data_IF_712153012453
#
_entry.id   IF_712153012453
#
_cell.length_a   1.000
_cell.length_b   1.000
_cell.length_c   1.000
_cell.angle_alpha   90.00
_cell.angle_beta   90.00
_cell.angle_gamma   90.00
#
_symmetry.space_group_name_H-M   'P 1'
#
loop_
_entity.id
_entity.type
_entity.pdbx_description
1 polymer ?
#
# COMPACT_ATOMS: atom_id res chain seq x y z
N UNK A 1 32.05 1.81 -32.52
CA UNK A 1 31.71 2.54 -31.73
C UNK A 1 30.23 2.75 -31.08
N UNK A 2 29.39 2.97 -31.70
CA UNK A 2 28.08 2.95 -31.56
C UNK A 2 27.42 1.98 -30.98
N UNK A 3 28.11 0.77 -31.17
CA UNK A 3 27.39 -0.31 -30.94
C UNK A 3 27.97 -0.86 -29.00
N UNK A 4 29.40 -0.18 -28.82
CA UNK A 4 29.28 -0.39 -28.13
C UNK A 4 29.18 0.35 -26.75
N UNK A 5 28.65 1.71 -26.99
CA UNK A 5 27.82 2.42 -26.13
C UNK A 5 26.45 2.22 -26.17
N UNK A 6 25.50 1.31 -26.93
CA UNK A 6 24.43 0.85 -26.95
C UNK A 6 24.33 -0.13 -26.01
N UNK A 7 25.24 -1.03 -26.52
CA UNK A 7 25.68 -2.18 -25.62
C UNK A 7 25.77 -1.67 -23.87
N UNK A 8 26.25 -0.64 -23.14
CA UNK A 8 26.61 -0.48 -22.11
C UNK A 8 25.35 0.26 -21.76
N UNK A 9 24.80 1.09 -22.40
CA UNK A 9 23.46 1.54 -22.23
C UNK A 9 22.20 0.32 -21.83
N UNK A 10 22.59 -0.51 -22.72
CA UNK A 10 21.41 -2.07 -22.46
C UNK A 10 21.42 -2.10 -20.92
N UNK A 11 23.06 -2.71 -20.50
CA UNK A 11 23.91 -3.16 -19.31
C UNK A 11 23.34 -2.34 -18.34
N UNK A 12 23.24 -1.19 -18.46
CA UNK A 12 23.01 0.03 -17.47
C UNK A 12 21.81 -0.31 -16.89
N UNK A 13 20.82 0.27 -18.05
CA UNK A 13 19.14 -0.07 -18.21
C UNK A 13 18.95 -1.54 -17.05
N UNK A 14 19.53 -2.40 -17.51
CA UNK A 14 19.47 -3.25 -16.57
C UNK A 14 20.07 -3.84 -15.53
N UNK A 15 21.28 -3.47 -15.08
CA UNK A 15 21.68 -3.21 -13.64
C UNK A 15 20.42 -2.51 -12.55
N UNK A 16 20.41 -0.88 -13.44
CA UNK A 16 19.17 -0.54 -12.89
C UNK A 16 17.90 -1.25 -12.23
N UNK A 17 17.17 -1.79 -13.52
CA UNK A 17 16.21 -2.70 -12.80
C UNK A 17 15.88 -3.76 -11.90
N UNK A 18 17.27 -4.69 -11.73
CA UNK A 18 17.72 -5.52 -10.91
C UNK A 18 17.76 -4.90 -9.54
N UNK A 19 18.25 -3.45 -9.46
CA UNK A 19 18.96 -3.24 -8.50
C UNK A 19 17.28 -2.68 -7.87
N UNK A 20 16.30 -1.88 -8.44
CA UNK A 20 15.40 -1.87 -8.02
C UNK A 20 14.43 -2.81 -7.92
N UNK A 21 14.65 -4.18 -8.25
CA UNK A 21 14.17 -5.33 -8.31
C UNK A 21 14.42 -6.03 -6.64
N UNK A 22 15.59 -5.98 -6.67
CA UNK A 22 16.31 -6.00 -5.47
C UNK A 22 15.91 -5.87 -4.41
N UNK A 23 15.81 -4.66 -4.01
CA UNK A 23 15.17 -3.22 -3.01
C UNK A 23 13.30 -3.45 -3.12
N UNK A 24 12.69 -3.69 -3.88
CA UNK A 24 11.39 -3.31 -4.24
C UNK A 24 10.73 -5.07 -3.47
N UNK A 25 10.18 -4.89 -2.41
CA UNK A 25 9.20 -6.17 -2.07
C UNK A 25 7.88 -5.94 -2.27
N UNK A 26 7.07 -6.65 -3.15
CA UNK A 26 5.74 -6.55 -3.26
C UNK A 26 5.48 -7.87 -2.64
N UNK A 27 4.40 -7.87 -1.90
CA UNK A 27 3.69 -8.70 -1.36
C UNK A 27 2.77 -10.25 -2.45
N UNK A 28 2.99 -11.12 -2.30
CA UNK A 28 2.18 -12.02 -3.18
C UNK A 28 0.48 -11.82 -2.43
N UNK A 29 0.11 -11.85 -3.82
CA UNK A 29 -1.09 -11.70 -3.54
C UNK A 29 -1.55 -13.16 -2.92
N UNK A 30 -2.75 -13.35 -2.08
CA UNK A 30 -3.27 -14.70 -1.63
C UNK A 30 -4.39 -15.15 -3.09
N UNK A 31 -3.96 -16.22 -3.40
CA UNK A 31 -4.74 -17.15 -4.53
C UNK A 31 -5.95 -17.73 -4.06
N UNK A 32 -6.89 -16.95 -3.77
CA UNK A 32 -8.18 -17.14 -3.43
C UNK A 32 -9.18 -16.67 -4.27
N UNK A 33 -10.59 -16.77 -3.88
CA UNK A 33 -11.59 -16.02 -5.34
C UNK A 33 -11.42 -14.64 -4.62
N UNK A 34 -11.63 -13.30 -5.57
CA UNK A 34 -11.72 -12.24 -5.13
C UNK A 34 -12.66 -11.72 -3.63
N UNK A 35 -13.89 -12.56 -3.87
CA UNK A 35 -14.99 -12.73 -2.79
C UNK A 35 -13.97 -12.76 -1.66
N UNK A 36 -12.95 -13.40 -1.16
CA UNK A 36 -11.94 -13.53 0.11
C UNK A 36 -10.59 -12.97 0.03
N UNK A 37 -10.64 -11.83 -0.71
CA UNK A 37 -8.99 -11.23 -1.00
C UNK A 37 -8.84 -10.94 0.15
N UNK A 38 -9.72 -9.63 0.44
CA UNK A 38 -9.60 -8.83 1.15
C UNK A 38 -9.20 -9.45 3.22
N UNK A 39 -10.43 -10.82 3.19
CA UNK A 39 -10.48 -11.06 4.19
C UNK A 39 -9.12 -12.32 4.57
N UNK A 40 -8.16 -12.63 3.37
CA UNK A 40 -7.29 -13.07 3.45
C UNK A 40 -5.83 -12.68 3.27
N UNK A 41 -6.30 -11.06 3.05
CA UNK A 41 -5.14 -9.91 3.53
C UNK A 41 -4.95 -9.77 4.99
N UNK A 42 -6.13 -9.58 5.36
CA UNK A 42 -5.86 -9.36 7.07
C UNK A 42 -5.78 -9.95 7.60
N UNK A 43 -6.19 -11.49 7.53
CA UNK A 43 -5.82 -12.64 8.20
C UNK A 43 -4.93 -12.97 9.10
N UNK A 44 -3.65 -12.28 8.33
CA UNK A 44 -2.43 -13.05 9.36
C UNK A 44 -2.12 -11.36 10.42
N UNK A 45 -3.10 -11.13 10.23
CA UNK A 45 -2.80 -9.92 11.14
C UNK A 45 -3.77 -9.66 12.72
N UNK A 46 -4.51 -10.50 12.64
CA UNK A 46 -5.70 -10.55 13.92
C UNK A 46 -4.75 -10.24 14.88
N UNK A 47 -5.80 -9.37 15.92
CA UNK A 47 -5.16 -8.81 16.99
C UNK A 47 -4.89 -7.67 17.09
N UNK A 48 -4.37 -7.08 16.01
CA UNK A 48 -3.55 -5.69 15.28
C UNK A 48 -4.95 -5.32 14.60
N UNK A 49 -3.92 -3.85 15.10
CA UNK A 49 -4.95 -2.61 14.21
C UNK A 49 -4.24 -2.62 12.93
N UNK A 50 -5.45 -2.70 11.64
CA UNK A 50 -5.04 -2.66 10.39
C UNK A 50 -5.05 -1.95 9.66
N UNK A 51 -4.39 -0.48 8.82
CA UNK A 51 -5.19 0.55 8.06
C UNK A 51 -4.25 0.43 6.93
N UNK A 52 -5.70 -0.11 5.93
CA UNK A 52 -5.36 -0.31 4.01
C UNK A 52 -5.39 1.16 3.25
N UNK A 53 -4.42 1.03 2.81
CA UNK A 53 -4.48 2.70 2.77
C UNK A 53 -4.53 1.77 0.59
N UNK A 54 -5.35 2.32 -0.38
CA UNK A 54 -5.99 2.37 -1.57
C UNK A 54 -5.59 3.25 -2.36
N UNK A 55 -4.32 3.22 -3.15
CA UNK A 55 -3.42 4.29 -3.77
C UNK A 55 -2.95 3.88 -5.31
N UNK A 56 -2.39 5.00 -6.14
CA UNK A 56 -1.50 4.60 -7.25
C UNK A 56 -0.72 5.65 -7.58
N UNK A 57 0.40 5.05 -7.95
CA UNK A 57 1.78 5.66 -8.11
C UNK A 57 1.00 7.31 -8.98
N UNK A 58 0.26 7.42 -9.69
CA UNK A 58 -0.29 8.48 -10.23
C UNK A 58 -1.06 9.13 -9.84
N UNK A 59 -1.49 9.18 -8.43
CA UNK A 59 -2.10 9.80 -7.33
C UNK A 59 -1.63 10.93 -6.56
N UNK A 60 -1.41 12.08 -7.24
CA UNK A 60 -0.65 12.89 -6.11
C UNK A 60 -1.18 13.12 -4.40
N UNK A 61 -2.64 13.33 -4.70
CA UNK A 61 -2.38 13.51 -2.97
C UNK A 61 -2.98 12.31 -2.43
N UNK A 62 -2.88 11.04 -2.39
CA UNK A 62 -2.23 9.78 -2.21
C UNK A 62 -0.65 9.78 -1.65
N UNK A 63 -0.10 10.18 -2.58
CA UNK A 63 1.33 10.34 -2.14
C UNK A 63 1.54 11.76 -1.54
N UNK A 64 1.16 12.32 -1.25
CA UNK A 64 1.33 13.91 -0.17
C UNK A 64 0.69 12.69 0.86
N UNK A 65 -0.28 12.27 1.19
CA UNK A 65 -0.85 11.46 2.47
C UNK A 65 0.22 10.52 2.97
N UNK A 66 0.93 9.80 2.20
CA UNK A 66 1.83 8.72 2.27
C UNK A 66 3.07 9.64 2.81
N UNK A 67 3.66 10.91 1.93
CA UNK A 67 4.56 11.27 3.15
C UNK A 67 4.56 11.83 4.08
N UNK A 68 3.21 12.48 4.54
CA UNK A 68 3.07 12.76 5.67
C UNK A 68 3.04 11.71 6.60
N UNK A 69 2.67 10.75 6.20
CA UNK A 69 2.50 9.43 7.03
C UNK A 69 3.81 8.75 7.91
N UNK A 70 4.45 9.06 6.83
CA UNK A 70 5.97 8.05 6.61
C UNK A 70 6.62 8.47 8.51
N UNK A 71 6.93 9.87 8.80
CA UNK A 71 7.46 10.31 9.96
C UNK A 71 7.01 9.74 11.10
N UNK A 72 5.10 9.49 11.21
CA UNK A 72 4.75 8.71 12.06
C UNK A 72 4.37 7.72 12.57
N UNK A 73 5.64 6.66 11.62
CA UNK A 73 5.72 5.11 11.77
C UNK A 73 6.96 5.16 12.72
N UNK A 74 7.73 5.95 12.69
CA UNK A 74 8.55 6.18 13.81
C UNK A 74 8.49 6.92 15.03
N UNK A 75 7.20 7.60 15.11
CA UNK A 75 7.24 8.64 16.48
C UNK A 75 5.74 8.18 17.13
N UNK A 76 4.50 9.08 16.67
CA UNK A 76 3.22 9.17 17.53
C UNK A 76 2.54 7.64 16.88
N UNK A 77 2.71 7.10 15.37
CA UNK A 77 2.20 5.81 15.57
C UNK A 77 2.99 4.53 15.27
N UNK A 78 4.34 5.00 15.87
CA UNK A 78 5.27 3.37 16.17
C UNK A 78 4.72 2.81 17.05
N UNK A 79 4.41 1.28 16.59
CA UNK A 79 3.86 0.38 17.56
C UNK A 79 3.91 -0.85 16.55
N UNK A 80 3.99 -2.18 17.00
CA UNK A 80 3.83 -3.57 16.92
C UNK A 80 2.71 -3.88 16.25
N UNK A 81 1.50 -2.99 17.45
CA UNK A 81 0.06 -3.39 16.90
C UNK A 81 -0.73 -2.69 16.05
N UNK A 82 0.18 -1.74 15.13
CA UNK A 82 -0.20 -1.36 13.54
C UNK A 82 0.46 -1.89 12.66
N UNK A 83 -0.26 -2.50 11.56
CA UNK A 83 -0.07 -2.52 10.27
C UNK A 83 -0.24 -2.17 9.53
N UNK A 84 -0.08 -1.28 8.31
CA UNK A 84 -0.08 -0.33 7.52
C UNK A 84 -0.28 -1.35 6.06
N UNK A 85 -1.28 -1.50 5.36
CA UNK A 85 -1.38 -2.14 4.09
C UNK A 85 -1.85 -0.84 3.02
N UNK A 86 -1.31 -1.42 2.25
CA UNK A 86 -1.05 -0.38 1.12
C UNK A 86 -1.32 -1.47 -0.32
N UNK A 87 -2.48 -1.09 -1.23
CA UNK A 87 -3.54 -1.68 -1.72
C UNK A 87 -2.98 -0.53 -3.50
N UNK A 88 -2.33 -1.09 -4.82
CA UNK A 88 -2.75 -0.32 -5.66
C UNK A 88 -3.13 -1.34 -6.75
N UNK A 89 -3.15 -1.04 -8.30
CA UNK A 89 -3.49 -1.72 -8.93
C UNK A 89 -2.56 -1.46 -9.86
N UNK A 90 -2.95 -2.65 -11.27
CA UNK A 90 -1.91 -2.55 -12.40
C UNK A 90 -1.86 -1.31 -13.61
N UNK A 91 -2.57 -0.16 -12.94
CA UNK A 91 -2.27 1.02 -13.41
C UNK A 91 -1.54 1.96 -12.99
N UNK A 92 -0.55 1.41 -11.38
CA UNK A 92 0.84 1.66 -11.29
C UNK A 92 1.72 1.31 -12.03
N UNK A 93 2.47 1.45 -12.76
CA UNK A 93 3.25 0.82 -13.98
C UNK A 93 4.81 0.04 -13.01
N UNK A 94 4.84 -0.75 -13.45
CA UNK A 94 5.63 -1.82 -12.61
C UNK A 94 6.94 -1.50 -11.86
N UNK A 95 7.52 -0.91 -12.67
CA UNK A 95 8.90 0.00 -12.43
C UNK A 95 9.06 0.84 -11.11
N UNK A 96 8.08 2.03 -12.00
CA UNK A 96 7.24 3.02 -10.52
C UNK A 96 7.13 2.62 -9.69
N UNK A 97 6.33 1.87 -9.58
CA UNK A 97 5.53 1.22 -8.06
C UNK A 97 7.08 0.71 -7.57
N UNK A 98 7.51 -0.13 -7.83
CA UNK A 98 8.77 -1.10 -7.13
C UNK A 98 9.69 -0.19 -6.94
N UNK A 99 10.15 1.15 -7.71
CA UNK A 99 10.91 2.82 -7.23
C UNK A 99 10.15 3.25 -6.26
N UNK A 100 9.04 2.97 -6.23
CA UNK A 100 8.31 4.21 -4.87
C UNK A 100 8.61 3.16 -3.71
N UNK A 101 7.94 2.10 -3.44
CA UNK A 101 7.51 1.61 -2.24
C UNK A 101 8.66 1.30 -0.93
N UNK A 102 9.86 0.41 -2.05
CA UNK A 102 11.18 1.42 -0.73
C UNK A 102 11.11 2.39 0.10
N UNK A 103 10.34 3.51 -0.13
CA UNK A 103 10.63 4.47 0.62
C UNK A 103 9.14 4.17 1.45
N UNK A 104 8.34 3.09 2.04
CA UNK A 104 6.86 3.42 2.19
C UNK A 104 6.98 2.37 2.98
N UNK A 105 7.14 2.32 3.96
CA UNK A 105 6.92 1.28 5.46
C UNK A 105 5.95 0.75 5.41
N UNK A 106 5.65 -0.43 5.02
CA UNK A 106 4.11 -1.27 5.10
C UNK A 106 4.34 -2.80 4.30
N UNK A 107 3.13 -3.45 3.95
CA UNK A 107 2.80 -4.43 3.04
C UNK A 107 2.38 -3.88 2.16
N UNK A 108 2.87 -3.92 0.81
CA UNK A 108 2.45 -3.41 -0.53
C UNK A 108 2.01 -4.79 -1.40
N UNK A 109 0.94 -4.62 -1.86
CA UNK A 109 -0.05 -5.86 -2.78
C UNK A 109 -0.36 -4.76 -4.10
N UNK A 110 -0.39 -5.37 -5.56
CA UNK A 110 -0.35 -4.85 -6.78
C UNK A 110 -1.69 -5.66 -7.15
N UNK A 111 -2.75 -5.53 -7.10
CA UNK A 111 -4.26 -6.08 -7.49
C UNK A 111 -4.19 -6.17 -9.20
N UNK A 112 -4.79 -7.15 -9.63
CA UNK A 112 -5.31 -6.37 -10.99
C UNK A 112 -6.44 -6.29 -11.06
N UNK A 113 -6.63 -5.66 -11.99
CA UNK A 113 -8.14 -4.89 -12.25
C UNK A 113 -9.62 -5.45 -11.86
N UNK A 114 -9.64 -6.84 -11.94
CA UNK A 114 -10.84 -7.14 -11.25
C UNK A 114 -10.70 -7.36 -9.79
N UNK A 115 -9.86 -7.54 -9.02
CA UNK A 115 -9.68 -7.59 -7.67
C UNK A 115 -9.73 -6.18 -7.33
N UNK A 116 -9.36 -5.27 -8.16
CA UNK A 116 -9.47 -3.88 -7.08
C UNK A 116 -10.79 -3.57 -7.77
N UNK A 117 -11.30 -3.68 -8.90
CA UNK A 117 -12.80 -3.19 -8.86
C UNK A 117 -13.78 -3.94 -7.66
N UNK A 118 -13.49 -4.84 -7.79
CA UNK A 118 -14.18 -5.94 -6.42
C UNK A 118 -14.10 -5.16 -5.44
N UNK A 119 -13.09 -4.86 -4.66
CA UNK A 119 -13.14 -4.24 -3.29
C UNK A 119 -13.43 -2.94 -3.64
N UNK A 120 -13.07 -2.09 -4.87
CA UNK A 120 -14.09 -0.76 -4.71
C UNK A 120 -15.65 -0.77 -4.81
N UNK A 121 -16.35 -1.71 -4.92
CA UNK A 121 -17.51 -2.48 -4.99
C UNK A 121 -17.87 -2.32 -3.54
N UNK A 122 -17.09 -3.37 -2.94
CA UNK A 122 -17.09 -4.11 -1.80
C UNK A 122 -17.22 -2.72 -0.75
N UNK A 123 -16.48 -1.99 -0.63
CA UNK A 123 -16.80 -0.87 0.44
C UNK A 123 -16.83 0.57 -0.09
N UNK A 124 -17.50 0.57 -1.37
CA UNK A 124 -18.01 1.97 -1.88
C UNK A 124 -16.86 3.09 -1.83
N UNK A 125 -15.68 2.53 -2.93
CA UNK A 125 -14.81 3.58 -2.95
C UNK A 125 -15.11 4.01 -4.34
N UNK A 126 -14.75 5.27 -4.40
CA UNK A 126 -15.80 6.04 -5.99
C UNK A 126 -14.08 7.58 -5.97
N UNK A 127 -12.98 6.98 -5.13
CA UNK A 127 -11.64 7.36 -5.41
C UNK A 127 -10.62 7.72 -4.50
N UNK A 128 -9.42 7.96 -4.79
CA UNK A 128 -8.29 7.81 -4.07
C UNK A 128 -7.82 8.80 -3.56
N UNK A 129 -7.15 8.95 -2.78
CA UNK A 129 -7.00 8.11 -1.46
C UNK A 129 -8.32 7.82 -1.02
N UNK A 130 -8.12 6.65 -0.05
CA UNK A 130 -9.14 5.75 0.34
C UNK A 130 -8.69 4.56 1.44
N UNK A 131 -9.35 4.53 2.64
CA UNK A 131 -8.96 4.03 4.14
C UNK A 131 -9.82 2.93 4.62
N UNK A 132 -8.80 1.99 4.76
CA UNK A 132 -10.12 1.30 5.45
C UNK A 132 -9.49 0.63 6.61
N UNK A 133 -10.34 0.61 7.71
CA UNK A 133 -9.53 0.38 9.19
C UNK A 133 -10.06 -0.86 9.54
N UNK A 134 -9.34 -2.18 9.99
CA UNK A 134 -9.31 -2.85 10.23
C UNK A 134 -9.28 -2.90 12.39
N UNK A 135 -9.90 -3.34 13.08
CA UNK A 135 -9.49 -3.04 14.56
C UNK A 135 -9.13 -4.54 15.19
N UNK A 136 -8.56 -4.47 15.68
CA UNK A 136 -8.17 -6.01 16.73
C UNK A 136 -9.00 -6.93 16.71
N UNK A 137 -10.29 -6.66 16.80
CA UNK A 137 -11.46 -8.19 16.47
C UNK A 137 -11.45 -8.82 15.18
N UNK A 138 -10.96 -7.50 14.25
CA UNK A 138 -10.97 -8.34 13.06
C UNK A 138 -12.17 -7.46 12.12
N UNK A 139 -12.70 -6.64 12.64
CA UNK A 139 -14.07 -5.79 12.28
C UNK A 139 -12.82 -4.45 11.28
N UNK A 140 -14.14 -4.52 10.31
CA UNK A 140 -13.64 -3.55 9.47
C UNK A 140 -14.46 -2.21 8.50
N UNK A 141 -14.07 -1.64 8.72
CA UNK A 141 -15.04 -0.36 7.76
C UNK A 141 -14.16 0.85 6.78
N UNK A 142 -14.96 1.23 5.62
CA UNK A 142 -14.04 2.45 5.07
C UNK A 142 -14.27 3.44 6.05
N UNK A 143 -13.22 4.22 6.12
CA UNK A 143 -12.94 5.66 6.86
C UNK A 143 -12.35 6.58 5.70
N UNK A 144 -13.22 7.40 4.86
CA UNK A 144 -12.94 8.35 4.15
C UNK A 144 -12.59 9.56 4.80
N UNK A 145 -13.11 9.34 6.40
CA UNK A 145 -13.33 10.57 7.21
C UNK A 145 -11.40 10.80 7.26
N UNK A 146 -10.69 9.69 7.26
CA UNK A 146 -9.11 9.58 7.10
C UNK A 146 -8.79 10.34 6.58
N UNK A 147 -9.00 11.54 5.50
CA UNK A 147 -8.75 12.13 4.38
C UNK A 147 -8.14 13.92 5.67
N UNK A 148 -9.14 13.52 6.51
CA UNK A 148 -8.56 14.54 7.70
C UNK A 148 -7.36 13.82 8.34
N UNK A 149 -6.37 13.95 8.01
CA UNK A 149 -4.70 13.77 8.73
C UNK A 149 -5.07 13.38 10.09
N UNK A 150 -5.35 14.06 10.53
CA UNK A 150 -5.22 14.60 12.48
C UNK A 150 -6.54 13.81 13.03
N UNK A 151 -7.39 13.50 12.17
CA UNK A 151 -8.48 12.48 12.51
C UNK A 151 -7.98 10.95 12.79
N UNK A 152 -7.51 11.04 11.31
CA UNK A 152 -7.10 9.51 11.05
C UNK A 152 -5.76 9.28 12.39
N UNK A 153 -5.02 10.22 13.04
CA UNK A 153 -3.85 9.84 13.57
C UNK A 153 -4.63 9.79 15.21
N UNK A 154 -5.58 10.48 15.29
CA UNK A 154 -6.16 10.34 16.85
C UNK A 154 -7.21 9.18 16.95
N UNK A 155 -7.76 8.98 15.66
CA UNK A 155 -7.91 7.29 15.65
C UNK A 155 -7.71 6.03 15.86
N UNK A 156 -6.15 6.32 15.08
CA UNK A 156 -5.16 4.87 15.48
C UNK A 156 -4.75 4.92 16.54
N UNK A 157 -4.39 6.02 17.29
CA UNK A 157 -4.05 6.10 18.75
C UNK A 157 -5.08 5.39 19.55
N UNK A 158 -6.26 5.96 19.21
CA UNK A 158 -7.39 5.48 20.56
C UNK A 158 -7.67 4.11 19.81
N UNK A 159 -7.45 3.66 19.08
CA UNK A 159 -7.68 2.11 18.45
C UNK A 159 -6.56 1.21 19.06
N UNK A 160 -5.62 1.92 18.76
CA UNK A 160 -4.05 1.18 19.38
C UNK A 160 -4.38 0.65 21.36
N UNK A 161 -5.22 2.08 21.43
CA UNK A 161 -4.98 1.93 23.56
C UNK A 161 -5.96 0.70 23.52
N UNK A 162 -7.01 0.36 22.71
CA UNK A 162 -7.61 -0.55 22.96
C UNK A 162 -7.57 -2.14 22.82
#
# INVERSE_FOLDING_TARGET
FYLEAFTLMQKKAKDELAAVEAKSKVETTPDVPKERLFDALIAPHKGKVVLVDFWNTWCGPCRAAIQANEPLKSSNLKSDNLVWVYIANETSPIVKYKTMIPDIQGLHYRLNQEQWNYLCDKFKIDGIPSYVLVDKSGAYKLRNDFRDHSLMIKTLIEELEK
#
